data_IF_958209500760
#
_entry.id   IF_958209500760
#
_cell.length_a   1.000
_cell.length_b   1.000
_cell.length_c   1.000
_cell.angle_alpha   90.00
_cell.angle_beta   90.00
_cell.angle_gamma   90.00
#
_symmetry.space_group_name_H-M   'P 1'
#
loop_
_entity.id
_entity.type
_entity.pdbx_description
1 polymer ?
#
# COMPACT_ATOMS: atom_id res chain seq x y z
N UNK A 1 3.37 -12.32 -0.64
CA UNK A 1 3.41 -11.31 -1.40
C UNK A 1 4.43 -12.07 -2.90
N UNK A 2 5.34 -12.76 -2.82
CA UNK A 2 5.56 -13.45 -3.89
C UNK A 2 4.73 -13.95 -4.63
N UNK A 3 4.17 -14.99 -4.13
CA UNK A 3 3.05 -15.83 -4.90
C UNK A 3 1.98 -14.57 -5.14
N UNK A 4 1.45 -13.63 -4.79
CA UNK A 4 0.58 -12.64 -5.25
C UNK A 4 1.21 -11.63 -6.37
N UNK A 5 2.40 -11.39 -6.10
CA UNK A 5 3.09 -11.01 -7.63
C UNK A 5 3.39 -12.09 -9.18
N UNK A 6 3.23 -13.09 -8.57
CA UNK A 6 3.03 -14.17 -9.67
C UNK A 6 1.82 -14.33 -9.89
N UNK A 7 0.81 -14.14 -9.15
CA UNK A 7 -0.66 -14.26 -10.01
C UNK A 7 -1.18 -12.96 -10.43
N UNK A 8 -0.50 -11.83 -10.22
CA UNK A 8 -0.60 -10.65 -10.53
C UNK A 8 0.08 -10.72 -12.58
N UNK A 9 1.14 -11.47 -12.37
CA UNK A 9 1.79 -11.80 -13.68
C UNK A 9 0.96 -12.82 -14.54
N UNK A 10 0.39 -13.87 -13.88
CA UNK A 10 0.34 -14.59 -14.76
C UNK A 10 -1.33 -14.38 -15.16
N UNK A 11 -2.21 -13.46 -14.55
CA UNK A 11 -3.32 -12.41 -14.92
C UNK A 11 -3.26 -11.63 -15.70
N UNK A 12 -2.53 -10.58 -15.94
CA UNK A 12 -1.96 -9.48 -16.99
C UNK A 12 -1.86 -10.54 -18.45
N UNK A 13 -0.79 -11.35 -18.38
CA UNK A 13 -0.17 -12.53 -19.18
C UNK A 13 -1.90 -13.17 -19.95
N UNK A 14 -2.56 -13.37 -19.40
CA UNK A 14 -3.79 -14.45 -19.37
C UNK A 14 -4.45 -13.53 -19.80
N UNK A 15 -5.58 -12.66 -19.07
CA UNK A 15 -6.43 -11.64 -20.02
C UNK A 15 -6.29 -10.05 -20.57
N UNK A 16 -5.40 -9.59 -19.25
CA UNK A 16 -4.65 -8.07 -19.93
C UNK A 16 -3.81 -8.18 -21.17
N UNK A 17 -3.63 -9.52 -21.71
CA UNK A 17 -2.90 -9.32 -23.01
C UNK A 17 -0.76 -8.99 -22.40
N UNK A 18 -0.63 -7.86 -22.00
CA UNK A 18 0.26 -7.90 -21.80
C UNK A 18 0.44 -6.27 -20.98
N UNK A 19 1.39 -6.21 -19.82
CA UNK A 19 1.44 -4.90 -19.31
C UNK A 19 1.33 -3.90 -19.85
N UNK A 20 0.63 -2.70 -19.58
CA UNK A 20 1.01 -1.16 -20.15
C UNK A 20 2.40 -0.90 -18.99
N UNK A 21 3.22 0.21 -19.92
CA UNK A 21 4.22 0.74 -19.76
C UNK A 21 5.30 1.33 -18.20
N UNK A 22 5.79 1.33 -17.69
CA UNK A 22 5.91 1.38 -16.57
C UNK A 22 5.59 2.76 -15.96
N UNK A 23 5.59 3.80 -17.17
CA UNK A 23 5.11 5.28 -16.97
C UNK A 23 3.78 5.13 -16.61
N UNK A 24 3.42 4.54 -17.26
CA UNK A 24 1.20 4.17 -17.67
C UNK A 24 1.11 3.57 -15.85
N UNK A 25 1.64 2.62 -16.28
CA UNK A 25 1.40 1.80 -14.96
C UNK A 25 2.01 2.55 -13.00
N UNK A 26 2.63 3.40 -13.52
CA UNK A 26 2.73 4.73 -12.07
C UNK A 26 2.04 5.79 -12.19
N UNK A 27 1.59 6.36 -13.33
CA UNK A 27 0.32 6.95 -13.54
C UNK A 27 -1.07 6.36 -12.51
N UNK A 28 -1.17 4.97 -13.09
CA UNK A 28 -2.27 3.92 -12.59
C UNK A 28 -2.34 3.97 -11.19
N UNK A 29 -1.32 4.12 -10.68
CA UNK A 29 -0.94 3.79 -9.16
C UNK A 29 -1.06 4.88 -8.49
N UNK A 30 -0.95 6.22 -8.87
CA UNK A 30 -1.45 7.83 -8.28
C UNK A 30 -2.39 7.85 -8.57
N UNK A 31 -3.30 7.78 -9.28
CA UNK A 31 -4.59 7.58 -9.51
C UNK A 31 -5.31 6.75 -8.37
N UNK A 32 -5.20 5.50 -8.34
CA UNK A 32 -5.62 4.74 -7.27
C UNK A 32 -5.14 5.32 -5.44
N UNK A 33 -4.06 5.99 -5.59
CA UNK A 33 -3.82 6.38 -4.11
C UNK A 33 -4.34 7.68 -4.20
N UNK A 34 -4.98 8.20 -5.24
CA UNK A 34 -5.53 9.87 -5.15
C UNK A 34 -7.19 9.00 -4.84
N UNK A 35 -8.05 7.65 -5.39
CA UNK A 35 -9.08 7.33 -4.60
C UNK A 35 -9.08 7.17 -3.32
N UNK A 36 -7.67 6.03 -2.86
CA UNK A 36 -7.92 5.92 -1.60
C UNK A 36 -8.11 7.31 -0.45
N UNK A 37 -7.57 8.40 -0.74
CA UNK A 37 -6.75 9.14 -0.31
C UNK A 37 -8.37 10.37 0.11
N UNK A 38 -9.26 9.83 -1.49
CA UNK A 38 -10.54 10.62 -1.13
C UNK A 38 -11.23 10.20 -0.29
N UNK A 39 -11.66 8.58 -0.08
CA UNK A 39 -11.99 7.41 0.94
C UNK A 39 -12.17 8.18 2.16
N UNK A 40 -10.79 7.83 2.25
CA UNK A 40 -9.71 7.95 3.85
C UNK A 40 -10.26 9.71 4.41
N UNK A 41 -10.65 11.09 3.69
CA UNK A 41 -10.66 12.34 3.53
C UNK A 41 -12.26 12.41 4.09
N UNK A 42 -13.00 11.67 3.58
CA UNK A 42 -14.48 11.46 3.70
C UNK A 42 -14.64 10.69 4.91
N UNK A 43 -13.97 9.79 5.42
CA UNK A 43 -14.23 8.83 5.95
C UNK A 43 -14.17 8.96 7.59
N UNK A 44 -12.74 9.98 7.81
CA UNK A 44 -12.08 9.76 9.19
C UNK A 44 -11.61 11.39 8.82
N UNK A 45 -11.93 11.84 7.96
CA UNK A 45 -11.49 13.95 8.08
C UNK A 45 -12.97 14.55 7.80
N UNK A 46 -12.81 15.72 7.38
CA UNK A 46 -13.67 16.46 7.45
C UNK A 46 -15.02 16.72 6.45
N UNK A 47 -14.73 15.94 5.13
CA UNK A 47 -15.44 15.89 4.26
C UNK A 47 -16.35 14.28 4.12
N UNK A 48 -17.90 14.99 3.56
CA UNK A 48 -18.83 13.59 3.54
C UNK A 48 -19.11 13.27 2.44
N UNK A 49 -19.38 11.71 2.04
CA UNK A 49 -19.66 11.03 1.18
C UNK A 49 -20.78 11.50 0.45
N UNK A 50 -21.05 11.70 -0.89
CA UNK A 50 -22.13 11.55 -1.95
C UNK A 50 -23.07 10.16 -1.19
N UNK A 51 -24.16 10.15 -1.88
CA UNK A 51 -25.09 9.49 -1.56
C UNK A 51 -24.91 8.13 -2.60
N UNK A 52 -24.77 7.40 -2.38
CA UNK A 52 -24.23 6.02 -2.79
C UNK A 52 -23.14 5.77 -3.46
N UNK A 53 -22.07 6.65 -2.99
CA UNK A 53 -20.58 6.47 -2.80
C UNK A 53 -20.10 5.34 -2.37
N UNK A 54 -18.95 4.48 -2.56
CA UNK A 54 -18.22 3.71 -1.97
C UNK A 54 -17.70 4.24 -0.73
N UNK A 55 -17.64 3.46 0.51
CA UNK A 55 -16.59 4.05 1.58
C UNK A 55 -16.53 2.98 2.36
N UNK A 56 -15.91 1.67 1.71
CA UNK A 56 -14.81 0.87 2.10
C UNK A 56 -13.55 1.43 1.13
N UNK A 57 -12.64 1.48 1.91
CA UNK A 57 -10.98 1.37 1.91
C UNK A 57 -10.49 0.35 0.81
N UNK A 58 -11.00 -0.87 1.09
CA UNK A 58 -10.13 -2.11 1.27
C UNK A 58 -10.26 -2.11 -0.36
N UNK A 59 -10.98 -2.57 -1.15
CA UNK A 59 -11.19 -2.33 -2.77
C UNK A 59 -9.71 -1.23 -3.21
N UNK A 60 -9.61 -0.39 -2.85
CA UNK A 60 -8.52 0.64 -3.23
C UNK A 60 -7.26 0.72 -2.94
N UNK A 61 -7.01 -0.10 -1.66
CA UNK A 61 -5.68 -0.59 -0.91
C UNK A 61 -5.64 -1.72 -1.83
N UNK A 62 -6.39 -2.71 -2.17
CA UNK A 62 -5.97 -3.79 -3.12
C UNK A 62 -5.55 -3.28 -4.95
N UNK A 63 -6.22 -2.47 -5.04
CA UNK A 63 -5.85 -2.02 -6.24
C UNK A 63 -4.50 -1.08 -6.22
N UNK A 64 -4.14 -0.25 -5.24
CA UNK A 64 -2.95 0.31 -5.16
C UNK A 64 -2.26 -0.91 -5.03
N UNK A 65 -1.75 -2.11 -4.37
CA UNK A 65 -1.24 -3.27 -4.34
C UNK A 65 -1.05 -4.36 -5.36
N UNK A 66 -2.63 -3.83 -6.38
CA UNK A 66 -2.38 -4.70 -7.58
C UNK A 66 -1.72 -4.31 -8.54
N UNK A 67 -1.86 -2.49 -8.86
CA UNK A 67 -0.72 -2.26 -9.03
C UNK A 67 0.97 -2.02 -9.40
N UNK A 68 1.39 -2.11 -7.73
CA UNK A 68 2.31 -2.08 -7.28
C UNK A 68 3.28 -3.39 -7.72
N UNK A 69 2.21 -4.29 -7.89
CA UNK A 69 3.19 -5.62 -7.52
C UNK A 69 3.34 -5.71 -9.07
N UNK A 70 2.73 -4.95 -10.29
CA UNK A 70 2.80 -4.83 -11.70
C UNK A 70 4.07 -4.60 -12.05
N UNK A 71 4.38 -3.09 -11.29
CA UNK A 71 5.15 -2.66 -11.26
C UNK A 71 6.90 -3.10 -10.67
N UNK A 72 6.52 -4.16 -10.02
CA UNK A 72 7.52 -4.47 -9.34
C UNK A 72 8.03 -5.47 -10.41
N UNK A 73 6.94 -6.51 -11.09
CA UNK A 73 7.35 -7.37 -12.15
C UNK A 73 7.82 -6.97 -13.34
N UNK A 74 7.57 -5.93 -13.67
CA UNK A 74 8.42 -4.45 -14.84
C UNK A 74 9.34 -4.47 -14.75
N UNK A 75 9.97 -4.13 -12.93
CA UNK A 75 11.38 -4.14 -13.10
C UNK A 75 12.19 -5.00 -12.33
N UNK A 76 11.47 -5.98 -12.51
CA UNK A 76 12.81 -7.10 -11.47
C UNK A 76 12.74 -6.96 -10.01
N UNK A 77 11.43 -6.51 -9.20
CA UNK A 77 11.61 -6.12 -7.75
C UNK A 77 11.23 -7.38 -7.40
N UNK A 78 11.40 -8.17 -5.94
CA UNK A 78 10.99 -9.11 -5.33
C UNK A 78 10.09 -8.29 -4.42
N UNK A 79 9.38 -8.35 -4.20
CA UNK A 79 8.71 -7.44 -3.12
C UNK A 79 8.51 -8.10 -1.69
N UNK A 80 8.73 -9.48 -1.59
CA UNK A 80 8.78 -10.29 -0.62
C UNK A 80 10.24 -10.09 0.14
N UNK A 81 11.14 -10.19 -0.58
CA UNK A 81 12.96 -9.47 -0.51
C UNK A 81 12.84 -8.13 0.03
N UNK A 82 12.21 -7.25 -0.91
CA UNK A 82 11.99 -5.57 -0.42
C UNK A 82 11.57 -4.73 0.87
N UNK A 83 10.39 -6.03 0.97
CA UNK A 83 10.01 -5.43 2.29
C UNK A 83 10.47 -6.28 3.81
N UNK A 84 10.97 -7.41 3.52
CA UNK A 84 12.08 -7.70 4.46
C UNK A 84 13.01 -7.25 4.74
N UNK A 85 13.89 -6.39 3.63
CA UNK A 85 14.68 -5.33 3.50
C UNK A 85 14.84 -4.17 4.54
N UNK A 86 13.49 -3.66 4.00
CA UNK A 86 12.80 -2.27 4.78
C UNK A 86 12.34 -2.84 6.03
N UNK A 87 12.11 -4.00 7.04
CA UNK A 87 11.69 -4.25 8.42
C UNK A 87 13.13 -3.93 8.78
N UNK A 88 13.67 -4.54 8.23
CA UNK A 88 15.29 -5.29 8.85
C UNK A 88 16.16 -3.60 9.09
N UNK A 89 15.48 -2.70 7.96
CA UNK A 89 16.46 -1.29 8.03
C UNK A 89 15.44 -0.77 9.24
N UNK A 90 14.27 -0.79 9.57
CA UNK A 90 13.66 0.63 10.00
C UNK A 90 13.82 -0.37 11.58
N UNK A 91 13.73 -1.63 11.53
CA UNK A 91 14.50 -2.41 13.15
C UNK A 91 15.68 -1.63 13.29
N UNK A 92 16.78 -1.81 12.69
CA UNK A 92 17.86 -1.02 13.27
C UNK A 92 17.94 0.01 13.70
N UNK A 93 17.42 0.98 12.66
CA UNK A 93 17.57 2.12 12.97
C UNK A 93 16.73 2.64 14.22
N UNK A 94 15.33 2.56 14.33
CA UNK A 94 14.66 3.01 15.30
C UNK A 94 14.14 1.94 16.14
N UNK A 95 14.65 0.57 16.74
CA UNK A 95 14.70 -0.04 17.62
C UNK A 95 14.56 0.07 19.13
N UNK A 96 15.57 1.45 19.24
CA UNK A 96 15.10 1.97 20.87
C UNK A 96 15.00 3.58 20.60
N UNK A 97 14.48 4.18 19.29
CA UNK A 97 14.34 5.38 19.23
C UNK A 97 12.72 5.38 19.64
N UNK A 98 11.74 5.05 19.53
CA UNK A 98 10.58 4.96 19.71
C UNK A 98 10.07 4.64 20.88
N UNK A 99 10.96 3.89 21.47
CA UNK A 99 10.67 3.44 22.90
C UNK A 99 11.34 4.21 24.30
N UNK A 100 12.64 5.19 23.36
CA UNK A 100 12.49 6.00 24.40
C UNK A 100 12.11 7.64 23.87
N UNK A 101 11.64 7.58 22.95
CA UNK A 101 10.49 8.78 23.13
C UNK A 101 9.05 9.03 23.98
N UNK A 102 8.93 9.72 25.30
CA UNK A 102 8.27 9.78 26.32
C UNK A 102 6.61 9.81 25.54
N UNK A 103 6.41 10.39 24.45
CA UNK A 103 5.08 10.88 23.72
C UNK A 103 4.13 9.45 23.17
N UNK A 104 5.15 8.42 22.43
CA UNK A 104 5.36 7.30 22.13
C UNK A 104 4.80 6.35 23.22
N UNK A 105 6.07 6.46 24.42
CA UNK A 105 5.43 5.19 25.09
C UNK A 105 4.15 5.65 26.40
N UNK A 106 4.08 7.10 26.55
CA UNK A 106 2.98 7.52 27.45
C UNK A 106 1.59 7.01 26.46
N UNK A 107 1.39 6.61 25.48
CA UNK A 107 0.48 6.56 24.32
C UNK A 107 -0.07 5.10 24.23
N UNK A 108 1.23 4.34 24.40
CA UNK A 108 1.47 2.73 24.36
C UNK A 108 0.72 2.57 25.25
N UNK A 109 1.12 2.99 26.94
CA UNK A 109 0.33 2.55 28.03
C UNK A 109 -0.83 3.17 28.48
N UNK A 110 -1.58 4.50 27.49
CA UNK A 110 -2.88 4.00 27.31
C UNK A 110 -3.69 3.22 26.86
N UNK A 111 -3.05 2.76 25.65
CA UNK A 111 -3.16 2.06 24.60
C UNK A 111 -3.68 0.15 25.55
N UNK A 112 -2.73 0.41 26.34
CA UNK A 112 -2.01 -1.20 27.23
C UNK A 112 -3.00 -1.22 28.44
N UNK A 113 -4.21 -0.31 29.07
CA UNK A 113 -4.89 0.02 30.16
C UNK A 113 -6.62 -0.36 29.56
#
# INVERSE_FOLDING_TARGET
IREAQQAVDTWIKTYGVRYFSELTNMACLTEEVGELARIMARRYGDQSFKDGENQDPSEEMADILWVLMALANQTGVDLTEALQKSIEKKTKRDATRHKNNPKLTADKKEKDL
#
